data_IF_939587207233
#
_entry.id   IF_939587207233
#
_cell.length_a   1.000
_cell.length_b   1.000
_cell.length_c   1.000
_cell.angle_alpha   90.00
_cell.angle_beta   90.00
_cell.angle_gamma   90.00
#
_symmetry.space_group_name_H-M   'P 1'
#
loop_
_entity.id
_entity.type
_entity.pdbx_description
1 polymer ?
#
# COMPACT_ATOMS: atom_id res chain seq x y z
N UNK A 1 33.37 -9.56 -18.97
CA UNK A 1 32.99 -8.38 -19.87
C UNK A 1 31.67 -7.86 -19.30
N UNK A 2 31.71 -6.39 -18.76
CA UNK A 2 30.50 -6.00 -18.14
C UNK A 2 29.99 -4.95 -19.88
N UNK A 3 28.98 -5.63 -20.05
CA UNK A 3 28.23 -4.74 -20.92
C UNK A 3 27.45 -3.45 -20.12
N UNK A 4 28.10 -2.75 -20.16
CA UNK A 4 27.71 -0.83 -19.88
C UNK A 4 26.82 -0.64 -21.00
N UNK A 5 25.07 -0.87 -20.04
CA UNK A 5 23.53 -0.61 -21.12
C UNK A 5 23.57 1.16 -20.95
N UNK A 6 24.44 1.26 -21.65
CA UNK A 6 23.99 2.89 -21.78
C UNK A 6 22.53 3.04 -22.82
N UNK A 7 21.57 3.12 -21.92
CA UNK A 7 20.39 3.55 -22.07
C UNK A 7 20.31 5.08 -22.96
N UNK A 8 19.93 4.24 -24.37
CA UNK A 8 19.95 5.09 -25.40
C UNK A 8 18.56 5.96 -24.91
N UNK A 9 18.36 7.37 -24.55
CA UNK A 9 16.93 8.20 -23.81
C UNK A 9 16.37 8.62 -25.15
N UNK A 10 16.82 7.84 -26.62
CA UNK A 10 15.78 8.66 -27.70
C UNK A 10 15.03 8.44 -28.39
N UNK A 11 14.12 7.10 -28.03
CA UNK A 11 13.20 6.34 -28.83
C UNK A 11 11.64 6.03 -27.17
N UNK A 12 12.08 6.26 -26.23
CA UNK A 12 10.69 5.44 -25.65
C UNK A 12 9.50 6.44 -24.99
N UNK A 13 8.77 6.08 -25.30
CA UNK A 13 7.81 6.57 -25.37
C UNK A 13 7.18 6.75 -23.47
N UNK A 14 6.81 8.12 -23.08
CA UNK A 14 6.11 7.79 -21.49
C UNK A 14 5.70 6.80 -20.98
N UNK A 15 4.35 6.15 -22.16
CA UNK A 15 3.91 4.70 -20.92
C UNK A 15 4.89 3.56 -21.69
N UNK A 16 6.07 3.64 -22.22
CA UNK A 16 6.98 2.58 -22.29
C UNK A 16 7.95 2.96 -21.00
N UNK A 17 8.33 4.33 -20.50
CA UNK A 17 9.24 4.81 -19.11
C UNK A 17 8.11 4.12 -18.27
N UNK A 18 6.81 4.75 -17.78
CA UNK A 18 5.81 3.97 -16.91
C UNK A 18 6.16 2.81 -17.22
N UNK A 19 5.78 1.37 -17.80
CA UNK A 19 6.21 0.17 -17.73
C UNK A 19 7.37 -0.13 -17.09
N UNK A 20 8.56 0.33 -17.71
CA UNK A 20 9.54 -0.06 -17.15
C UNK A 20 10.41 0.26 -15.77
N UNK A 21 9.56 1.85 -15.66
CA UNK A 21 9.42 2.14 -13.52
C UNK A 21 8.57 0.76 -13.03
N UNK A 22 7.92 1.01 -13.40
CA UNK A 22 6.97 -0.46 -12.27
C UNK A 22 7.65 -1.82 -12.33
N UNK A 23 8.21 -2.30 -13.78
CA UNK A 23 8.64 -3.63 -13.60
C UNK A 23 10.01 -2.98 -12.83
N UNK A 24 10.58 -2.09 -12.83
CA UNK A 24 11.85 -2.06 -11.95
C UNK A 24 11.83 -2.50 -10.08
N UNK A 25 10.56 -2.46 -9.85
CA UNK A 25 9.81 -2.92 -8.45
C UNK A 25 10.13 -4.44 -8.39
N UNK A 26 9.76 -5.04 -9.61
CA UNK A 26 9.46 -6.43 -9.32
C UNK A 26 10.82 -7.08 -8.92
N UNK A 27 11.95 -6.46 -9.45
CA UNK A 27 13.15 -7.02 -9.90
C UNK A 27 14.23 -7.20 -8.24
N UNK A 28 13.66 -6.16 -7.66
CA UNK A 28 13.96 -6.37 -6.22
C UNK A 28 13.54 -7.79 -5.41
N UNK A 29 15.24 -7.86 -4.21
CA UNK A 29 14.97 -8.52 -3.45
C UNK A 29 15.62 -8.21 -2.16
N UNK A 30 15.21 -8.60 -1.35
CA UNK A 30 15.87 -8.01 -0.10
C UNK A 30 16.88 -9.40 0.82
N UNK A 31 17.89 -8.54 0.99
CA UNK A 31 19.02 -9.80 2.14
C UNK A 31 18.85 -9.29 3.10
N UNK A 32 19.62 -10.61 3.75
CA UNK A 32 19.52 -11.04 5.19
C UNK A 32 19.57 -10.06 6.18
N UNK A 33 20.20 -9.31 6.05
CA UNK A 33 20.78 -8.29 6.75
C UNK A 33 19.26 -7.30 7.26
N UNK A 34 18.25 -7.06 6.46
CA UNK A 34 17.32 -6.19 6.76
C UNK A 34 16.38 -7.15 7.83
N UNK A 35 17.00 -8.76 8.39
CA UNK A 35 16.09 -8.77 9.83
C UNK A 35 14.75 -8.98 9.77
N UNK A 36 14.19 -8.46 11.08
CA UNK A 36 13.08 -7.81 11.28
C UNK A 36 12.24 -6.86 10.38
N UNK A 37 12.54 -6.00 9.49
CA UNK A 37 12.23 -5.02 8.95
C UNK A 37 12.17 -5.57 7.44
N UNK A 38 12.54 -6.51 7.15
CA UNK A 38 12.35 -7.09 5.34
C UNK A 38 10.66 -6.90 4.72
N UNK A 39 9.85 -7.16 6.22
CA UNK A 39 8.82 -7.62 5.69
C UNK A 39 7.86 -5.89 5.46
N UNK A 40 8.20 -5.49 6.37
CA UNK A 40 7.90 -3.62 6.79
C UNK A 40 8.36 -2.98 5.08
N UNK A 41 10.03 -3.50 5.23
CA UNK A 41 10.50 -2.64 3.60
C UNK A 41 10.04 -3.12 2.44
N UNK A 42 9.39 -4.95 2.11
CA UNK A 42 8.76 -5.46 1.01
C UNK A 42 7.25 -4.56 0.93
N UNK A 43 6.72 -4.12 1.96
CA UNK A 43 5.38 -3.51 1.64
C UNK A 43 5.71 -2.06 1.67
N UNK A 44 6.80 -1.46 2.03
CA UNK A 44 7.00 -0.17 1.25
C UNK A 44 7.35 0.09 0.10
N UNK A 45 8.04 -1.18 -0.75
CA UNK A 45 8.27 -1.13 -1.85
C UNK A 45 6.58 -1.22 -2.55
N UNK A 46 5.99 -2.31 -2.48
CA UNK A 46 4.79 -2.48 -3.20
C UNK A 46 3.84 -0.93 -3.24
N UNK A 47 3.93 -0.92 -1.93
CA UNK A 47 3.15 0.78 -1.60
C UNK A 47 3.55 1.89 -2.50
N UNK A 48 4.62 2.17 -2.75
CA UNK A 48 5.27 3.05 -3.56
C UNK A 48 5.27 2.52 -5.05
N UNK A 49 4.99 1.21 -5.38
CA UNK A 49 4.45 0.90 -6.57
C UNK A 49 3.23 1.09 -7.22
N UNK A 50 2.00 0.87 -5.93
CA UNK A 50 0.73 1.01 -5.96
C UNK A 50 0.72 2.67 -5.87
N UNK A 51 1.30 3.20 -5.92
CA UNK A 51 1.08 4.88 -5.40
C UNK A 51 1.17 5.88 -7.32
N UNK A 52 2.53 5.09 -7.71
CA UNK A 52 2.41 5.43 -8.99
C UNK A 52 1.82 4.61 -9.91
N UNK A 53 1.60 3.81 -9.92
CA UNK A 53 0.23 3.45 -10.36
C UNK A 53 -1.02 3.97 -10.54
N UNK A 54 -0.93 4.23 -9.47
CA UNK A 54 -2.48 5.10 -8.89
C UNK A 54 -2.53 6.45 -9.68
N UNK A 55 -1.55 7.35 -9.77
CA UNK A 55 -1.14 8.29 -10.14
C UNK A 55 -1.29 8.21 -11.80
N UNK A 56 -1.27 7.30 -12.61
CA UNK A 56 -1.29 6.65 -13.76
C UNK A 56 -2.43 7.03 -14.25
N UNK A 57 -3.15 6.07 -13.42
CA UNK A 57 -4.15 5.65 -13.66
C UNK A 57 -5.49 7.09 -13.49
N UNK A 58 -4.87 8.25 -12.77
CA UNK A 58 -5.50 9.18 -12.24
C UNK A 58 -5.86 10.17 -13.33
N UNK A 59 -4.18 10.35 -14.12
CA UNK A 59 -3.81 11.20 -14.85
C UNK A 59 -4.61 10.67 -16.62
N UNK A 60 -4.41 9.19 -16.66
CA UNK A 60 -5.04 8.51 -18.10
C UNK A 60 -6.22 8.72 -17.89
N UNK A 61 -7.38 9.12 -16.56
CA UNK A 61 -8.89 9.20 -16.72
C UNK A 61 -9.35 10.58 -16.09
N UNK A 62 -8.51 11.57 -16.36
CA UNK A 62 -8.70 12.86 -15.98
C UNK A 62 -8.85 13.73 -17.38
N UNK A 63 -10.33 15.01 -17.09
CA UNK A 63 -10.51 15.54 -18.02
C UNK A 63 -9.29 16.24 -18.87
N UNK A 64 -8.29 16.70 -18.63
CA UNK A 64 -7.05 17.27 -18.96
C UNK A 64 -6.44 16.48 -20.18
N UNK A 65 -6.84 15.11 -19.90
CA UNK A 65 -6.08 14.18 -20.70
C UNK A 65 -6.34 14.66 -21.97
N UNK A 66 -7.84 15.60 -22.17
CA UNK A 66 -8.45 15.28 -23.37
C UNK A 66 -8.25 16.62 -24.04
N UNK A 67 -7.43 17.77 -23.26
CA UNK A 67 -6.90 19.17 -24.03
C UNK A 67 -5.82 18.65 -24.65
N UNK A 68 -5.99 18.95 -26.11
CA UNK A 68 -4.62 18.60 -27.03
C UNK A 68 -3.83 18.96 -26.54
N UNK A 69 -2.13 18.15 -27.15
CA UNK A 69 -1.38 19.00 -27.99
C UNK A 69 -0.65 19.54 -27.86
N UNK A 70 -0.93 20.77 -27.33
CA UNK A 70 -0.06 22.06 -27.38
C UNK A 70 0.81 22.47 -26.18
N UNK A 71 -0.05 21.87 -25.07
CA UNK A 71 0.41 22.23 -23.65
C UNK A 71 1.35 20.77 -23.00
N UNK A 72 0.98 19.93 -24.12
CA UNK A 72 1.48 18.64 -23.76
C UNK A 72 3.05 18.36 -23.81
N UNK A 73 4.08 18.96 -24.28
CA UNK A 73 5.21 19.00 -24.93
C UNK A 73 6.10 19.27 -23.27
N UNK A 74 5.83 20.50 -22.72
CA UNK A 74 6.92 20.32 -21.86
C UNK A 74 5.98 19.77 -20.56
N UNK A 75 5.07 19.70 -20.32
CA UNK A 75 4.50 18.87 -19.45
C UNK A 75 5.13 17.13 -19.12
N UNK A 76 4.54 16.66 -20.70
CA UNK A 76 5.22 15.82 -21.19
C UNK A 76 6.66 15.54 -20.83
N UNK A 77 7.44 16.77 -21.29
CA UNK A 77 8.92 15.73 -20.87
C UNK A 77 9.34 16.03 -19.64
N UNK A 78 9.11 16.72 -18.73
CA UNK A 78 9.18 16.84 -17.15
C UNK A 78 8.99 14.96 -16.42
N UNK A 79 7.66 14.75 -17.12
CA UNK A 79 7.16 13.21 -17.08
C UNK A 79 7.96 12.56 -17.31
N UNK A 80 8.44 12.81 -18.47
CA UNK A 80 9.54 12.08 -18.95
C UNK A 80 10.68 11.55 -18.41
N UNK A 81 11.36 13.24 -18.23
CA UNK A 81 12.54 13.39 -17.56
C UNK A 81 12.32 12.41 -15.82
N UNK A 82 11.42 12.63 -15.01
CA UNK A 82 11.08 12.29 -13.52
C UNK A 82 10.78 10.49 -13.80
N UNK A 83 10.31 9.94 -14.86
CA UNK A 83 10.03 8.45 -15.10
C UNK A 83 11.79 7.83 -15.12
N UNK A 84 12.50 8.71 -16.05
CA UNK A 84 14.01 8.59 -16.21
C UNK A 84 14.66 8.47 -15.20
N UNK A 85 14.56 9.49 -14.29
CA UNK A 85 15.08 9.46 -12.86
C UNK A 85 14.86 8.33 -11.80
N UNK A 86 13.69 7.80 -12.23
CA UNK A 86 13.07 6.50 -11.09
C UNK A 86 14.20 5.14 -11.50
N UNK A 87 14.48 5.13 -12.75
CA UNK A 87 14.43 4.02 -13.77
C UNK A 87 16.17 3.88 -13.36
N UNK A 88 16.90 5.93 -13.39
CA UNK A 88 18.50 5.51 -12.61
C UNK A 88 18.09 5.38 -11.09
N UNK A 89 17.81 5.64 -10.72
CA UNK A 89 17.82 5.85 -9.08
C UNK A 89 17.65 3.53 -9.08
N UNK A 90 17.15 3.38 -9.61
CA UNK A 90 16.74 1.54 -9.43
C UNK A 90 18.13 1.08 -9.93
N UNK A 91 18.85 1.74 -11.38
CA UNK A 91 19.74 1.36 -11.83
C UNK A 91 20.75 1.04 -10.95
N UNK A 92 21.12 3.04 -10.08
CA UNK A 92 22.05 3.16 -9.34
C UNK A 92 21.96 2.45 -8.27
N UNK A 93 21.09 1.51 -7.68
CA UNK A 93 20.95 1.11 -6.16
C UNK A 93 21.39 -0.36 -7.01
N UNK A 94 20.81 -0.97 -8.11
CA UNK A 94 21.58 -2.44 -8.70
C UNK A 94 23.37 -1.85 -8.69
N UNK A 95 23.57 -1.01 -9.34
CA UNK A 95 25.40 -1.02 -9.14
C UNK A 95 25.61 -1.07 -8.44
N UNK A 96 25.01 -0.30 -6.92
CA UNK A 96 25.69 -0.73 -5.58
C UNK A 96 25.41 -1.93 -4.67
N UNK A 97 24.41 -2.27 -5.36
CA UNK A 97 24.49 -4.24 -4.71
C UNK A 97 25.39 -4.57 -5.59
N UNK A 98 25.81 -4.85 -6.70
CA UNK A 98 26.84 -5.49 -7.08
C UNK A 98 28.02 -4.97 -6.87
N UNK A 99 28.42 -3.90 -6.49
CA UNK A 99 29.63 -3.55 -5.81
C UNK A 99 29.93 -4.18 -4.06
N UNK A 100 28.72 -4.31 -3.82
CA UNK A 100 28.56 -5.14 -2.78
C UNK A 100 28.82 -6.70 -2.63
N UNK A 101 28.39 -7.07 -3.23
CA UNK A 101 28.25 -8.61 -3.99
C UNK A 101 30.09 -9.04 -4.30
N UNK A 102 30.70 -7.60 -4.93
CA UNK A 102 31.76 -7.95 -5.10
C UNK A 102 33.06 -8.15 -4.13
N UNK A 103 32.96 -7.42 -3.14
CA UNK A 103 33.35 -7.23 -1.23
C UNK A 103 33.45 -8.36 -0.62
N UNK A 104 31.90 -9.08 -0.38
CA UNK A 104 31.61 -10.12 0.60
C UNK A 104 31.67 -11.28 0.29
N UNK A 105 31.43 -12.46 1.07
CA UNK A 105 31.40 -13.68 1.20
C UNK A 105 30.50 -14.19 1.02
N UNK A 106 29.57 -15.45 0.28
CA UNK A 106 28.91 -16.24 0.26
C UNK A 106 27.64 -15.78 1.27
N UNK A 107 27.83 -15.84 2.68
CA UNK A 107 27.19 -16.17 3.59
C UNK A 107 26.46 -14.84 3.91
N UNK A 108 26.70 -13.49 3.37
CA UNK A 108 25.91 -12.34 3.54
C UNK A 108 25.11 -11.73 2.03
N UNK A 109 25.68 -12.67 1.23
CA UNK A 109 24.43 -12.66 -0.30
C UNK A 109 23.34 -13.49 0.25
N UNK A 110 23.10 -13.72 1.01
CA UNK A 110 21.59 -14.44 1.20
C UNK A 110 20.39 -13.73 1.21
N UNK A 111 19.70 -13.60 0.51
CA UNK A 111 18.00 -13.00 0.26
C UNK A 111 17.47 -13.52 1.02
N UNK A 112 16.01 -13.15 1.54
CA UNK A 112 15.12 -13.57 1.92
C UNK A 112 14.10 -14.10 0.54
N UNK A 113 13.34 -15.14 0.62
CA UNK A 113 12.43 -15.87 -0.39
C UNK A 113 11.28 -15.19 0.25
N UNK A 114 10.49 -14.45 -0.79
CA UNK A 114 9.21 -13.79 -0.28
C UNK A 114 8.01 -14.48 -0.30
N UNK A 115 8.28 -16.07 -0.90
CA UNK A 115 7.11 -16.90 -1.35
C UNK A 115 6.94 -17.73 -0.18
N UNK A 116 7.86 -17.74 0.57
CA UNK A 116 8.32 -19.07 1.66
C UNK A 116 8.47 -18.33 3.39
N UNK A 117 9.61 -17.22 3.44
CA UNK A 117 9.36 -16.23 4.73
C UNK A 117 8.80 -15.26 5.07
N UNK A 118 7.50 -14.60 4.14
CA UNK A 118 6.66 -13.71 4.77
C UNK A 118 5.59 -14.28 6.03
N UNK A 119 5.31 -13.93 6.90
CA UNK A 119 4.11 -14.16 7.48
C UNK A 119 2.88 -13.90 6.28
N UNK A 120 1.99 -15.08 6.55
CA UNK A 120 0.81 -15.59 5.81
C UNK A 120 -0.17 -14.00 5.60
N UNK A 121 -0.35 -13.44 6.24
CA UNK A 121 -1.24 -12.21 6.37
C UNK A 121 -0.42 -11.56 5.47
N UNK A 122 0.89 -10.66 5.51
CA UNK A 122 1.61 -10.54 4.86
C UNK A 122 1.79 -10.62 3.27
N UNK A 123 1.65 -11.86 3.55
CA UNK A 123 1.65 -12.35 1.63
C UNK A 123 0.58 -11.53 1.48
N UNK A 124 -0.31 -11.90 1.65
CA UNK A 124 -1.88 -11.80 1.22
C UNK A 124 -1.65 -10.05 0.93
N UNK A 125 -1.79 -9.46 2.11
CA UNK A 125 -1.61 -8.05 1.49
C UNK A 125 -0.58 -7.53 0.16
N UNK A 126 0.53 -8.20 0.43
CA UNK A 126 1.58 -7.95 -0.82
C UNK A 126 1.18 -8.41 -1.89
N UNK A 127 0.63 -9.43 -2.32
CA UNK A 127 -0.59 -9.92 -3.94
C UNK A 127 -1.80 -9.08 -3.70
N UNK A 128 -2.58 -8.59 -3.02
CA UNK A 128 -3.40 -7.47 -3.16
C UNK A 128 -3.02 -6.22 -3.55
N UNK A 129 -1.91 -5.93 -3.32
CA UNK A 129 -0.98 -4.41 -3.32
C UNK A 129 -0.86 -4.54 -4.89
N UNK A 130 0.26 -5.66 -5.30
CA UNK A 130 0.38 -5.94 -6.89
C UNK A 130 -0.68 -6.07 -7.54
N UNK A 131 -1.69 -7.10 -7.11
CA UNK A 131 -2.79 -7.00 -8.42
C UNK A 131 -3.56 -5.49 -8.24
N UNK A 132 -3.71 -4.44 -7.10
CA UNK A 132 -4.13 -3.40 -7.37
C UNK A 132 -3.08 -2.46 -8.67
N UNK A 133 -2.19 -2.81 -8.28
CA UNK A 133 -0.46 -2.00 -9.25
C UNK A 133 -1.14 -2.51 -10.57
N UNK A 134 -1.36 -3.71 -10.98
CA UNK A 134 -1.58 -4.73 -12.19
C UNK A 134 -2.71 -3.92 -12.87
N UNK A 135 -3.91 -3.56 -11.93
CA UNK A 135 -4.46 -3.36 -12.98
C UNK A 135 -4.86 -1.88 -13.63
N UNK A 136 -3.91 -0.93 -13.08
CA UNK A 136 -3.65 0.29 -13.38
C UNK A 136 -2.70 -0.02 -14.87
N UNK A 137 -1.98 -0.90 -15.13
CA UNK A 137 -0.95 -1.41 -15.97
C UNK A 137 -1.90 -1.92 -17.55
N UNK A 138 -1.86 -1.56 -17.96
CA UNK A 138 -3.08 -2.26 -19.20
C UNK A 138 -1.84 -3.28 -19.47
N UNK A 139 -2.09 -4.14 -19.19
CA UNK A 139 -1.63 -5.47 -19.82
C UNK A 139 -0.26 -5.49 -20.81
N UNK A 140 0.57 -4.75 -20.23
CA UNK A 140 2.30 -4.81 -20.85
C UNK A 140 2.84 -6.36 -20.87
N UNK A 141 3.45 -7.24 -21.06
CA UNK A 141 4.26 -8.41 -20.99
C UNK A 141 5.57 -7.69 -20.23
N UNK A 142 5.43 -8.42 -18.96
CA UNK A 142 6.67 -8.22 -18.41
C UNK A 142 8.09 -8.52 -19.20
N UNK A 143 8.94 -7.50 -19.06
CA UNK A 143 10.25 -8.29 -19.94
C UNK A 143 10.92 -9.51 -18.57
N UNK A 144 11.20 -10.21 -18.50
CA UNK A 144 11.95 -10.93 -17.87
C UNK A 144 13.41 -9.97 -17.69
N UNK A 145 13.55 -9.40 -16.92
CA UNK A 145 15.03 -9.42 -16.32
C UNK A 145 15.34 -9.81 -15.43
N UNK A 146 16.79 -10.32 -15.40
CA UNK A 146 17.37 -10.59 -14.33
C UNK A 146 17.22 -9.75 -12.69
N UNK A 147 16.43 -10.63 -11.49
CA UNK A 147 16.50 -9.75 -10.20
C UNK A 147 17.91 -9.77 -9.38
N UNK A 148 17.82 -8.79 -8.88
CA UNK A 148 18.68 -8.50 -8.23
C UNK A 148 18.31 -7.68 -6.36
N UNK A 149 19.65 -7.83 -5.42
CA UNK A 149 19.06 -7.74 -4.07
C UNK A 149 19.92 -6.12 -3.45
N UNK A 150 18.72 -5.65 -2.74
CA UNK A 150 19.32 -4.84 -1.55
C UNK A 150 20.10 -5.29 -0.38
N UNK A 151 21.27 -5.17 -0.06
CA UNK A 151 22.16 -6.07 0.96
C UNK A 151 21.84 -5.09 2.11
N UNK A 152 21.83 -3.75 2.34
CA UNK A 152 21.80 -2.45 3.19
C UNK A 152 20.52 -2.02 3.66
N UNK A 153 19.80 -1.83 4.62
CA UNK A 153 18.97 -1.16 4.80
C UNK A 153 18.49 0.30 4.58
N UNK A 154 20.18 1.10 4.76
CA UNK A 154 20.20 2.52 4.46
C UNK A 154 20.02 2.51 2.66
N UNK A 155 20.26 1.66 2.03
CA UNK A 155 20.30 1.99 0.42
C UNK A 155 19.09 1.72 -0.11
N UNK A 156 18.10 1.00 0.76
CA UNK A 156 16.99 0.56 0.12
C UNK A 156 15.76 1.80 0.70
N UNK A 157 16.02 2.98 2.37
CA UNK A 157 15.44 3.79 2.69
C UNK A 157 15.88 4.95 1.63
N UNK A 158 17.04 4.97 1.35
CA UNK A 158 17.51 6.28 0.25
C UNK A 158 16.58 5.87 -0.94
N UNK A 159 16.61 5.04 -1.96
CA UNK A 159 16.04 4.40 -2.97
C UNK A 159 14.93 4.73 -2.86
N UNK A 160 14.06 4.35 -1.70
CA UNK A 160 12.57 4.46 -1.52
C UNK A 160 12.52 6.32 -0.97
N UNK A 161 12.78 6.86 -0.47
CA UNK A 161 12.51 8.36 -0.26
C UNK A 161 13.08 9.13 -1.69
N UNK A 162 14.03 8.83 -2.33
CA UNK A 162 14.15 9.10 -3.43
C UNK A 162 13.03 9.60 -4.43
N UNK A 163 12.80 7.70 -4.58
CA UNK A 163 10.94 7.36 -5.89
C UNK A 163 10.24 8.20 -5.19
N UNK A 164 10.12 8.12 -3.69
CA UNK A 164 8.69 8.58 -3.43
C UNK A 164 8.71 10.30 -3.58
N UNK A 165 9.97 10.99 -3.61
CA UNK A 165 9.52 12.49 -3.76
C UNK A 165 9.81 12.55 -5.36
N UNK A 166 9.98 11.92 -6.30
CA UNK A 166 9.54 11.78 -7.70
C UNK A 166 8.51 11.64 -8.05
N UNK A 167 7.52 10.29 -7.25
CA UNK A 167 6.48 10.23 -7.50
C UNK A 167 5.41 11.64 -6.60
N UNK A 168 5.94 11.97 -5.52
CA UNK A 168 4.98 13.42 -5.22
C UNK A 168 5.48 14.72 -6.42
N UNK A 169 6.26 15.12 -7.33
CA UNK A 169 6.58 15.35 -8.64
C UNK A 169 5.74 15.16 -9.41
N UNK A 170 5.38 13.99 -9.93
CA UNK A 170 4.33 14.00 -10.85
C UNK A 170 3.29 13.78 -10.45
N UNK A 171 2.89 13.90 -9.07
CA UNK A 171 1.81 14.24 -8.65
C UNK A 171 1.17 16.04 -9.13
N UNK A 172 2.20 16.62 -8.34
CA UNK A 172 2.23 17.97 -8.40
C UNK A 172 2.22 18.39 -9.71
N UNK A 173 2.51 17.68 -11.16
CA UNK A 173 2.30 18.50 -12.56
C UNK A 173 1.02 18.11 -13.12
N UNK A 174 -0.15 17.43 -12.02
CA UNK A 174 -1.09 17.02 -12.37
C UNK A 174 -2.12 17.56 -11.77
N UNK A 175 -2.43 18.70 -10.85
CA UNK A 175 -3.28 19.07 -9.76
C UNK A 175 -5.17 18.52 -9.72
N UNK A 176 -5.85 18.63 -11.25
CA UNK A 176 -6.81 17.96 -11.44
C UNK A 176 -6.82 16.74 -11.19
N UNK A 177 -6.08 15.97 -10.91
CA UNK A 177 -6.06 14.61 -10.85
C UNK A 177 -5.94 13.98 -9.37
N UNK A 178 -6.02 15.01 -8.42
CA UNK A 178 -6.01 14.81 -7.15
C UNK A 178 -7.20 14.08 -6.05
N UNK A 179 -7.87 14.74 -6.81
CA UNK A 179 -9.63 14.11 -6.54
C UNK A 179 -9.47 13.05 -6.91
N UNK A 180 -9.30 12.42 -8.01
CA UNK A 180 -9.28 11.12 -8.91
C UNK A 180 -8.17 10.16 -7.84
N UNK A 181 -7.29 10.53 -7.70
CA UNK A 181 -6.54 9.69 -6.72
C UNK A 181 -7.09 9.41 -5.22
N UNK A 182 -8.01 10.44 -4.59
CA UNK A 182 -8.30 10.34 -3.73
C UNK A 182 -9.68 9.28 -3.47
N UNK A 183 -9.96 8.97 -4.20
CA UNK A 183 -11.40 8.04 -4.83
C UNK A 183 -10.58 6.97 -5.30
N UNK A 184 -9.49 6.38 -6.04
CA UNK A 184 -8.84 5.38 -5.99
C UNK A 184 -8.31 4.86 -5.10
N UNK A 185 -7.52 5.70 -3.77
CA UNK A 185 -7.06 5.53 -2.87
C UNK A 185 -8.14 4.87 -1.98
N UNK A 186 -9.13 5.66 -1.81
CA UNK A 186 -9.91 4.77 -0.88
C UNK A 186 -10.80 3.76 -1.44
N UNK A 187 -10.58 3.33 -2.88
CA UNK A 187 -11.56 2.14 -3.48
C UNK A 187 -10.42 0.67 -2.83
N UNK A 188 -9.03 1.25 -3.23
CA UNK A 188 -8.05 0.27 -2.63
C UNK A 188 -8.01 -0.14 -1.32
N UNK A 189 -8.29 0.96 -0.77
CA UNK A 189 -8.36 0.42 0.64
C UNK A 189 -9.89 -0.41 1.35
N UNK A 190 -10.84 0.13 0.89
CA UNK A 190 -12.17 -0.39 0.57
C UNK A 190 -11.53 -2.31 0.25
N UNK A 191 -11.13 -2.51 -1.21
CA UNK A 191 -10.52 -3.91 -1.43
C UNK A 191 -9.64 -4.73 -0.44
N UNK A 192 -8.70 -4.06 0.53
CA UNK A 192 -7.91 -4.39 1.07
C UNK A 192 -8.44 -4.44 2.49
N UNK A 193 -10.01 -4.18 3.12
CA UNK A 193 -10.43 -3.83 4.18
C UNK A 193 -10.05 -5.51 5.17
N UNK A 194 -10.47 -6.42 4.06
CA UNK A 194 -10.67 -7.34 4.84
C UNK A 194 -9.19 -8.39 4.93
N UNK A 195 -8.04 -7.78 4.68
CA UNK A 195 -7.02 -8.26 5.08
C UNK A 195 -6.94 -8.35 6.61
N UNK A 196 -5.84 -9.34 7.47
CA UNK A 196 -5.65 -9.13 8.72
C UNK A 196 -4.03 -8.20 8.25
N UNK A 197 -3.79 -7.68 9.23
CA UNK A 197 -2.50 -7.07 9.56
C UNK A 197 -2.57 -5.67 9.12
N UNK A 198 -3.68 -4.99 8.69
CA UNK A 198 -3.79 -3.63 8.23
C UNK A 198 -3.29 -2.83 8.59
N UNK A 199 -2.75 -3.21 9.65
CA UNK A 199 -1.80 -2.18 10.69
C UNK A 199 -0.80 -2.01 10.10
N UNK A 200 -0.02 -3.34 9.95
CA UNK A 200 1.19 -3.43 9.16
C UNK A 200 1.43 -2.28 7.85
N UNK A 201 0.25 -2.20 7.26
CA UNK A 201 0.36 -1.58 6.03
C UNK A 201 0.15 -0.20 5.93
N UNK A 202 -0.74 0.16 7.23
CA UNK A 202 -0.77 1.39 7.56
C UNK A 202 0.27 1.59 7.98
N UNK A 203 1.00 1.50 8.86
CA UNK A 203 2.40 1.52 9.02
C UNK A 203 3.59 1.45 7.56
N UNK A 204 3.76 0.75 6.99
CA UNK A 204 4.18 0.94 5.55
C UNK A 204 4.31 2.32 5.03
N UNK A 205 3.00 2.67 4.74
CA UNK A 205 2.00 3.50 3.92
C UNK A 205 2.69 5.22 4.70
N UNK A 206 3.28 5.01 6.02
CA UNK A 206 3.69 6.00 6.60
C UNK A 206 4.84 6.99 5.65
N UNK A 207 5.02 8.22 5.12
CA UNK A 207 5.38 8.54 5.00
C UNK A 207 5.95 8.31 3.02
N UNK A 208 5.53 7.61 2.55
CA UNK A 208 5.43 6.91 1.39
C UNK A 208 4.65 7.02 1.13
N UNK A 209 3.02 7.12 1.10
CA UNK A 209 1.80 6.86 0.25
C UNK A 209 1.02 7.53 1.98
N UNK A 210 0.70 8.76 1.86
CA UNK A 210 0.14 9.77 2.75
C UNK A 210 -1.50 9.28 2.76
N UNK A 211 -1.90 9.33 1.54
CA UNK A 211 -3.24 8.88 1.16
C UNK A 211 -3.87 7.47 1.38
N UNK A 212 -2.63 6.58 1.10
CA UNK A 212 -3.45 5.48 1.24
C UNK A 212 -3.19 4.95 2.83
N UNK A 213 -2.30 5.76 3.51
CA UNK A 213 -2.19 5.53 4.76
C UNK A 213 -3.93 6.39 5.18
N UNK A 214 -4.26 7.18 5.09
CA UNK A 214 -5.35 7.69 5.59
C UNK A 214 -6.77 6.91 5.52
N UNK A 215 -6.26 6.25 4.20
CA UNK A 215 -7.77 5.71 3.45
C UNK A 215 -8.07 4.12 4.39
N UNK A 216 -6.37 3.56 4.46
CA UNK A 216 -6.07 2.47 5.42
C UNK A 216 -6.88 2.64 6.95
N UNK A 217 -6.01 3.66 7.27
CA UNK A 217 -6.86 3.94 8.86
C UNK A 217 -7.95 3.96 8.67
N UNK A 218 -8.72 4.56 8.16
CA UNK A 218 -10.28 5.08 7.73
C UNK A 218 -10.93 3.34 7.71
N UNK A 219 -10.45 2.32 6.78
CA UNK A 219 -10.88 1.45 6.79
C UNK A 219 -10.64 0.43 7.78
N UNK A 220 -9.80 0.30 8.88
CA UNK A 220 -9.42 0.02 9.99
C UNK A 220 -10.47 0.46 11.05
N UNK A 221 -10.56 2.21 10.93
CA UNK A 221 -11.78 2.74 11.81
C UNK A 221 -13.41 2.09 11.59
N UNK A 222 -13.68 1.85 10.48
CA UNK A 222 -14.65 1.50 10.25
C UNK A 222 -14.91 -0.06 10.76
N UNK A 223 -13.78 -0.48 10.46
CA UNK A 223 -14.25 -2.05 10.67
C UNK A 223 -14.10 -2.62 12.82
N UNK A 224 -14.02 -0.96 13.02
CA UNK A 224 -13.92 -0.76 14.63
C UNK A 224 -15.07 -0.28 15.38
N UNK A 225 -16.59 -0.14 13.98
CA UNK A 225 -18.17 -0.14 14.65
C UNK A 225 -18.81 -1.21 14.66
N UNK A 226 -19.13 -1.61 15.65
CA UNK A 226 -20.77 -2.19 15.63
C UNK A 226 -21.60 -2.01 14.55
N UNK A 227 -21.98 -2.87 13.55
CA UNK A 227 -23.18 -3.23 12.72
C UNK A 227 -24.08 -4.39 13.24
N UNK A 228 -25.46 -3.09 13.55
CA UNK A 228 -26.48 -3.94 13.54
C UNK A 228 -27.80 -4.22 12.45
N UNK A 229 -28.36 -5.42 12.38
CA UNK A 229 -29.30 -5.55 11.55
C UNK A 229 -30.29 -6.24 12.24
N UNK A 230 -31.43 -6.05 11.65
CA UNK A 230 -32.46 -6.99 11.80
C UNK A 230 -32.75 -7.20 13.13
N UNK A 231 -32.40 -6.91 14.04
CA UNK A 231 -32.38 -7.40 15.74
C UNK A 231 -33.74 -7.23 15.94
N UNK A 232 -34.18 -8.19 16.74
CA UNK A 232 -35.74 -7.39 17.15
C UNK A 232 -35.53 -7.66 19.30
N UNK A 233 -36.04 -6.71 19.51
CA UNK A 233 -36.47 -6.75 20.81
C UNK A 233 -37.75 -7.09 21.13
N UNK A 234 -38.52 -8.24 22.16
CA UNK A 234 -39.99 -8.36 22.49
C UNK A 234 -40.20 -8.55 23.50
N UNK A 235 -41.53 -8.85 24.18
CA UNK A 235 -42.25 -8.21 25.43
C UNK A 235 -41.07 -7.61 26.21
N UNK A 236 -40.90 -7.59 27.56
CA UNK A 236 -40.15 -6.88 28.55
C UNK A 236 -38.68 -6.91 28.26
N UNK A 237 -38.46 -7.04 27.05
CA UNK A 237 -36.61 -7.74 26.99
C UNK A 237 -35.87 -6.32 27.17
N UNK A 238 -35.06 -5.89 27.58
CA UNK A 238 -33.92 -4.81 27.78
C UNK A 238 -32.15 -5.07 27.09
N UNK A 239 -32.20 -4.63 25.57
CA UNK A 239 -31.60 -4.82 24.84
C UNK A 239 -30.62 -3.21 24.88
N UNK A 240 -29.37 -3.37 25.14
CA UNK A 240 -28.44 -2.19 24.67
C UNK A 240 -27.29 -2.76 23.71
N UNK A 241 -27.30 -1.59 23.08
CA UNK A 241 -26.79 -1.34 21.49
C UNK A 241 -25.49 -0.82 21.73
N UNK A 242 -24.31 -0.78 20.84
CA UNK A 242 -22.99 0.19 21.35
C UNK A 242 -22.15 -0.23 22.19
N UNK A 243 -20.79 0.36 22.48
CA UNK A 243 -19.62 0.12 23.64
C UNK A 243 -20.16 0.82 25.15
N UNK A 244 -20.09 -0.14 26.28
CA UNK A 244 -20.07 0.46 27.14
C UNK A 244 -18.98 0.60 28.51
N UNK A 245 -18.64 1.84 28.80
CA UNK A 245 -17.25 2.46 29.46
C UNK A 245 -17.71 2.76 31.18
N UNK A 246 -16.95 1.87 31.71
CA UNK A 246 -16.93 2.08 33.42
C UNK A 246 -16.69 3.68 33.44
N UNK A 247 -16.84 4.06 35.09
CA UNK A 247 -16.33 5.43 34.79
C UNK A 247 -14.85 5.27 34.72
N UNK A 248 -14.03 6.56 34.07
CA UNK A 248 -12.57 6.39 33.70
C UNK A 248 -11.81 5.34 32.95
N UNK A 249 -12.93 4.25 32.26
CA UNK A 249 -12.38 3.36 31.42
C UNK A 249 -11.95 4.04 30.26
N UNK A 250 -11.07 3.70 29.54
CA UNK A 250 -10.24 4.13 28.61
C UNK A 250 -9.92 2.92 27.78
N UNK A 251 -10.45 2.63 26.32
CA UNK A 251 -9.99 1.88 25.40
C UNK A 251 -11.14 1.36 24.20
N UNK A 252 -10.46 1.02 23.00
CA UNK A 252 -11.12 0.44 22.06
C UNK A 252 -11.38 -0.60 21.90
N UNK A 253 -12.21 -1.22 21.46
CA UNK A 253 -12.44 -2.73 20.76
C UNK A 253 -12.61 -3.25 19.53
N UNK A 254 -12.89 -4.21 19.30
CA UNK A 254 -13.32 -4.70 17.69
C UNK A 254 -14.56 -4.12 17.54
N UNK A 255 -14.75 -4.09 15.98
CA UNK A 255 -16.56 -3.76 16.03
C UNK A 255 -17.08 -5.76 15.86
N UNK A 256 -18.43 -5.37 16.35
CA UNK A 256 -19.21 -6.82 16.10
C UNK A 256 -20.13 -6.49 15.08
N UNK A 257 -20.63 -7.65 14.34
CA UNK A 257 -22.33 -7.66 13.65
C UNK A 257 -22.75 -8.75 14.00
N UNK A 258 -24.26 -8.12 14.61
CA UNK A 258 -25.24 -8.44 15.23
C UNK A 258 -26.34 -8.28 13.90
N UNK A 259 -26.90 -9.46 13.19
CA UNK A 259 -28.03 -9.84 12.41
C UNK A 259 -28.85 -10.72 13.40
N UNK A 260 -30.26 -10.06 12.76
CA UNK A 260 -31.37 -10.91 13.01
C UNK A 260 -31.17 -11.58 14.44
N UNK A 261 -31.17 -11.18 15.42
CA UNK A 261 -31.05 -11.32 16.77
C UNK A 261 -32.84 -11.40 17.59
N UNK A 262 -32.96 -12.05 18.45
CA UNK A 262 -34.43 -12.17 19.10
C UNK A 262 -34.13 -12.04 20.35
N UNK A 263 -34.18 -11.07 20.99
CA UNK A 263 -34.74 -10.82 22.67
C UNK A 263 -36.02 -11.05 22.98
N UNK A 264 -36.62 -12.01 24.03
CA UNK A 264 -37.75 -12.04 24.45
C UNK A 264 -37.72 -12.47 25.90
N UNK A 265 -39.03 -12.50 26.48
CA UNK A 265 -39.42 -12.59 27.90
C UNK A 265 -39.03 -11.23 28.61
N UNK A 266 -38.20 -11.49 29.47
CA UNK A 266 -37.28 -10.69 30.70
C UNK A 266 -35.72 -10.70 30.55
N UNK A 267 -35.37 -10.67 29.11
CA UNK A 267 -33.52 -10.74 28.98
C UNK A 267 -33.55 -9.66 29.02
N UNK A 268 -31.77 -9.19 29.63
CA UNK A 268 -31.40 -8.82 29.18
C UNK A 268 -29.97 -8.46 28.58
N UNK A 269 -29.86 -7.68 27.41
CA UNK A 269 -29.12 -8.46 26.42
C UNK A 269 -27.80 -6.70 25.66
N UNK A 270 -27.02 -7.42 25.50
CA UNK A 270 -25.76 -6.13 25.30
C UNK A 270 -25.03 -7.00 24.06
N UNK A 271 -25.15 -6.22 22.68
CA UNK A 271 -24.29 -6.13 21.64
C UNK A 271 -23.40 -4.85 21.53
N UNK A 272 -22.45 -5.10 22.38
CA UNK A 272 -21.07 -4.01 22.04
C UNK A 272 -19.99 -4.99 23.13
N UNK A 273 -18.69 -3.76 23.00
CA UNK A 273 -18.27 -3.94 24.14
C UNK A 273 -18.12 -3.51 25.39
N UNK A 274 -17.60 -4.16 26.71
CA UNK A 274 -17.84 -3.65 27.67
C UNK A 274 -16.23 -3.55 28.21
N UNK A 275 -16.04 -1.76 28.47
CA UNK A 275 -14.62 -1.62 29.08
C UNK A 275 -15.20 -1.23 30.69
N UNK A 276 -14.62 -2.47 31.29
CA UNK A 276 -14.62 -2.69 32.75
C UNK A 276 -15.94 -2.05 33.72
N UNK A 277 -15.86 -2.26 34.87
CA UNK A 277 -17.34 -2.12 35.98
C UNK A 277 -17.72 -3.39 35.97
N UNK A 278 -19.41 -3.09 36.51
CA UNK A 278 -20.40 -3.90 36.34
C UNK A 278 -21.09 -3.63 35.35
N UNK A 279 -21.76 -4.56 34.71
CA UNK A 279 -22.39 -4.41 33.12
C UNK A 279 -23.75 -3.49 33.82
N UNK A 280 -24.41 -2.58 33.02
CA UNK A 280 -25.58 -2.05 33.58
C UNK A 280 -26.51 -2.81 33.63
N UNK A 281 -26.09 -4.36 32.76
CA UNK A 281 -27.29 -5.56 33.02
C UNK A 281 -27.15 -6.59 34.37
N UNK A 282 -26.01 -6.51 35.01
CA UNK A 282 -25.30 -6.64 36.18
C UNK A 282 -26.81 -6.28 37.34
N UNK A 283 -27.10 -7.06 38.32
CA UNK A 283 -27.97 -6.37 39.50
C UNK A 283 -26.88 -6.13 40.54
#
# INVERSE_FOLDING_TARGET
MAEAAGLVIGAVSVAGLFTTCVDCFEYVQLGRNFGKNFQRSLLRLDVVKLRLSRWAEAVNNSPESHQGATDTTERGQKVREILGEIIELFADAERVSEKYKAKVTGGELVVYDADSELEPDISSIRKKLRELAFRCQKRSSFAQKATWALYEEKNFRRLIEDVTALVDALVDLFPASRDRQRQLSAQEAEELKEEHRLDALEEAAEGVDPLLQDSVQQAIASQSGHAFSGNMAMENARVRYGDEHAAGATGTGAGHRYDRNTAQGSSRVHYGNQFGGKSVLDD
#
